data_IF_419908431287
#
_entry.id   IF_419908431287
#
_cell.length_a   1.000
_cell.length_b   1.000
_cell.length_c   1.000
_cell.angle_alpha   90.00
_cell.angle_beta   90.00
_cell.angle_gamma   90.00
#
_symmetry.space_group_name_H-M   'P 1'
#
loop_
_entity.id
_entity.type
_entity.pdbx_description
1 polymer ?
#
# COMPACT_ATOMS: atom_id res chain seq x y z
N UNK A 1 19.82 -10.81 -9.67
CA UNK A 1 19.35 -10.70 -10.43
C UNK A 1 20.33 -10.95 -11.28
N UNK A 2 20.53 -11.88 -12.03
CA UNK A 2 21.97 -12.06 -13.00
C UNK A 2 20.57 -12.92 -14.11
N UNK A 3 19.73 -13.15 -14.58
CA UNK A 3 18.56 -13.22 -15.33
C UNK A 3 18.95 -12.36 -16.47
N UNK A 4 19.55 -12.71 -18.02
CA UNK A 4 19.38 -12.75 -18.87
C UNK A 4 17.65 -12.44 -19.41
N UNK A 5 17.37 -10.86 -19.93
CA UNK A 5 16.23 -11.17 -19.91
C UNK A 5 15.68 -11.33 -21.26
N UNK A 6 16.62 -11.87 -22.32
CA UNK A 6 16.82 -12.54 -23.89
C UNK A 6 16.15 -14.33 -23.35
N UNK A 7 17.02 -14.69 -22.55
CA UNK A 7 16.48 -16.26 -22.46
C UNK A 7 14.97 -16.09 -21.57
N UNK A 8 14.68 -14.89 -20.62
CA UNK A 8 13.77 -15.30 -20.16
C UNK A 8 12.74 -14.64 -20.98
N UNK A 9 12.63 -14.19 -21.65
CA UNK A 9 11.35 -13.49 -23.37
C UNK A 9 11.73 -14.81 -24.10
N UNK A 10 12.24 -15.76 -24.18
CA UNK A 10 12.65 -16.93 -25.22
C UNK A 10 11.90 -17.74 -24.28
N UNK A 11 11.82 -17.82 -22.98
CA UNK A 11 11.51 -18.97 -22.04
C UNK A 11 9.82 -18.63 -22.09
N UNK A 12 9.69 -17.51 -21.85
CA UNK A 12 7.98 -16.87 -21.67
C UNK A 12 7.20 -17.51 -23.21
N UNK A 13 7.91 -16.69 -24.24
CA UNK A 13 7.67 -17.46 -25.71
C UNK A 13 7.17 -18.64 -25.85
N UNK A 14 7.68 -19.76 -24.71
CA UNK A 14 8.22 -21.40 -25.43
C UNK A 14 9.31 -21.51 -26.98
N UNK A 15 10.35 -20.54 -26.75
CA UNK A 15 11.51 -20.59 -27.93
C UNK A 15 12.50 -21.38 -27.31
N UNK A 16 12.49 -21.60 -25.97
CA UNK A 16 13.49 -22.59 -25.06
C UNK A 16 12.25 -23.41 -24.29
N UNK A 17 13.13 -24.56 -23.93
CA UNK A 17 12.81 -25.28 -22.67
C UNK A 17 13.42 -25.12 -21.39
N UNK A 18 12.63 -25.55 -20.14
CA UNK A 18 13.16 -25.34 -19.28
C UNK A 18 14.74 -26.37 -18.81
N UNK A 19 15.15 -26.88 -20.31
CA UNK A 19 16.61 -27.49 -19.87
C UNK A 19 17.65 -27.11 -20.58
N UNK A 20 17.11 -25.60 -21.67
CA UNK A 20 18.26 -24.98 -22.00
C UNK A 20 18.16 -23.58 -21.12
N UNK A 21 17.84 -23.33 -19.65
CA UNK A 21 17.75 -22.85 -19.09
C UNK A 21 18.51 -23.23 -17.76
N UNK A 22 19.64 -22.30 -17.95
CA UNK A 22 20.88 -22.95 -16.88
C UNK A 22 20.81 -22.04 -15.01
N UNK A 23 20.41 -23.33 -14.49
CA UNK A 23 20.39 -23.58 -12.92
C UNK A 23 21.73 -22.60 -12.22
N UNK A 24 22.63 -22.30 -12.65
CA UNK A 24 24.03 -21.63 -12.67
C UNK A 24 23.54 -20.21 -12.40
N UNK A 25 22.84 -19.65 -12.77
CA UNK A 25 22.20 -18.04 -12.75
C UNK A 25 21.24 -18.37 -12.07
N UNK A 26 20.61 -19.39 -11.24
CA UNK A 26 19.52 -19.19 -10.44
C UNK A 26 18.28 -19.00 -11.29
N UNK A 27 18.14 -19.67 -11.99
CA UNK A 27 17.45 -19.65 -13.17
C UNK A 27 16.55 -21.33 -13.06
N UNK A 28 16.05 -21.93 -13.18
CA UNK A 28 14.88 -23.09 -12.58
C UNK A 28 15.14 -23.49 -13.74
N UNK A 29 15.17 -25.39 -14.34
CA UNK A 29 15.30 -25.68 -15.00
C UNK A 29 14.48 -27.34 -14.66
N UNK A 30 13.50 -26.71 -14.30
CA UNK A 30 12.24 -27.95 -13.70
C UNK A 30 10.61 -27.44 -14.18
N UNK A 31 10.65 -27.39 -15.46
CA UNK A 31 9.50 -26.95 -16.51
C UNK A 31 8.64 -26.40 -16.50
N UNK A 32 9.18 -24.97 -15.93
CA UNK A 32 8.20 -23.55 -15.96
C UNK A 32 7.57 -22.96 -14.78
N UNK A 33 8.14 -23.17 -13.87
CA UNK A 33 7.85 -22.72 -12.22
C UNK A 33 8.70 -21.18 -12.41
N UNK A 34 8.14 -20.06 -13.10
CA UNK A 34 8.80 -19.10 -13.49
C UNK A 34 8.98 -18.72 -12.52
N UNK A 35 7.82 -18.66 -11.00
CA UNK A 35 7.58 -18.01 -9.79
C UNK A 35 9.56 -18.14 -9.02
N UNK A 36 9.86 -19.49 -9.19
CA UNK A 36 11.26 -20.35 -8.53
C UNK A 36 11.97 -19.58 -8.69
N UNK A 37 12.08 -19.04 -10.52
CA UNK A 37 13.52 -18.40 -10.92
C UNK A 37 14.02 -17.39 -10.24
N UNK A 38 13.08 -16.48 -9.69
CA UNK A 38 13.56 -14.80 -8.97
C UNK A 38 12.18 -14.67 -7.94
N UNK A 39 12.57 -14.45 -6.68
CA UNK A 39 12.47 -14.43 -5.62
C UNK A 39 11.71 -12.95 -5.73
N UNK A 40 12.25 -11.95 -7.16
CA UNK A 40 12.32 -10.69 -7.60
C UNK A 40 12.14 -10.58 -8.65
N UNK A 41 11.26 -10.58 -9.26
CA UNK A 41 11.04 -10.60 -11.02
C UNK A 41 11.06 -9.43 -11.16
N UNK A 42 12.22 -8.54 -11.08
CA UNK A 42 12.24 -7.16 -11.72
C UNK A 42 12.77 -6.94 -12.95
N UNK A 43 12.03 -6.58 -13.85
CA UNK A 43 12.95 -6.39 -15.06
C UNK A 43 12.98 -4.72 -15.47
N UNK A 44 14.02 -4.48 -16.25
CA UNK A 44 14.38 -2.94 -16.66
C UNK A 44 13.92 -2.71 -17.82
N UNK A 45 12.91 -1.82 -18.24
CA UNK A 45 12.44 -2.17 -19.78
C UNK A 45 12.76 -0.40 -20.21
N UNK A 46 13.66 -0.21 -21.03
CA UNK A 46 13.86 1.16 -21.80
C UNK A 46 12.36 1.83 -21.89
N UNK A 47 12.50 3.07 -21.64
CA UNK A 47 11.04 4.10 -21.71
C UNK A 47 11.19 3.71 -23.71
N UNK A 48 11.84 3.85 -24.66
CA UNK A 48 11.85 3.78 -25.72
C UNK A 48 11.17 2.58 -26.54
N UNK A 49 11.16 1.69 -25.63
CA UNK A 49 10.23 0.21 -25.78
C UNK A 49 9.36 0.35 -25.82
N UNK A 50 8.70 0.98 -25.17
CA UNK A 50 7.23 1.28 -24.24
C UNK A 50 6.35 2.25 -25.42
N UNK A 51 5.33 1.38 -26.43
CA UNK A 51 4.44 2.37 -26.76
C UNK A 51 3.81 3.69 -26.31
N UNK A 52 3.24 4.94 -26.46
CA UNK A 52 2.83 5.40 -25.59
C UNK A 52 3.27 5.89 -24.75
N UNK A 53 4.78 5.73 -24.30
CA UNK A 53 5.15 6.42 -23.08
C UNK A 53 5.33 7.91 -22.85
N UNK A 54 4.83 8.13 -21.90
CA UNK A 54 5.23 9.46 -21.67
C UNK A 54 6.61 10.15 -20.92
N UNK A 55 7.22 11.16 -22.03
CA UNK A 55 8.50 11.73 -21.95
C UNK A 55 8.34 12.57 -20.07
N UNK A 56 9.39 11.91 -19.43
CA UNK A 56 9.46 12.14 -17.78
C UNK A 56 10.27 13.44 -17.75
N UNK A 57 10.48 14.13 -18.79
CA UNK A 57 11.32 15.75 -18.92
C UNK A 57 10.08 16.25 -19.43
N UNK A 58 8.79 15.93 -19.28
CA UNK A 58 7.62 17.20 -19.60
C UNK A 58 6.57 16.37 -19.04
N UNK A 59 6.81 16.07 -17.97
CA UNK A 59 5.46 15.64 -17.73
C UNK A 59 4.40 16.36 -16.68
N UNK A 60 3.39 17.09 -16.81
CA UNK A 60 2.55 17.84 -16.44
C UNK A 60 2.67 17.45 -14.54
N UNK A 61 2.22 18.49 -13.78
CA UNK A 61 2.26 18.68 -12.35
C UNK A 61 1.51 17.60 -11.93
N UNK A 62 2.15 16.96 -10.73
CA UNK A 62 1.38 15.43 -9.79
C UNK A 62 0.21 15.76 -9.50
N UNK A 63 -0.82 15.57 -9.83
CA UNK A 63 -2.14 15.83 -9.19
C UNK A 63 -2.48 14.86 -7.97
N UNK A 64 -1.46 13.43 -7.84
CA UNK A 64 -2.28 12.60 -7.04
C UNK A 64 -1.33 11.89 -6.57
N UNK A 65 -1.16 11.47 -5.30
CA UNK A 65 0.15 10.82 -5.39
C UNK A 65 -0.79 9.39 -4.35
N UNK A 66 -0.44 8.26 -4.44
CA UNK A 66 -0.88 7.38 -3.58
C UNK A 66 0.43 6.22 -3.16
N UNK A 67 -0.21 5.76 -1.86
CA UNK A 67 0.47 5.21 -1.22
C UNK A 67 -0.24 3.73 -1.41
N UNK A 68 0.54 2.54 -1.89
CA UNK A 68 -0.06 1.15 -1.67
C UNK A 68 0.17 0.44 -0.43
N UNK A 69 -0.39 0.16 -0.20
CA UNK A 69 -0.57 -0.82 1.18
C UNK A 69 -1.01 -2.52 0.78
N UNK A 70 -0.20 -3.05 1.91
CA UNK A 70 -0.67 -4.74 2.10
C UNK A 70 -1.46 -4.74 3.62
N UNK A 71 -2.85 -4.68 3.91
CA UNK A 71 -2.78 -4.83 4.84
C UNK A 71 -3.54 -6.34 5.14
N UNK A 72 -2.48 -7.33 6.04
CA UNK A 72 -3.06 -9.19 6.31
C UNK A 72 -2.78 -9.83 7.50
N UNK A 73 -4.08 -9.79 8.40
CA UNK A 73 -3.62 -10.74 9.45
C UNK A 73 -4.78 -10.64 10.23
N UNK A 74 -4.96 -11.16 11.43
CA UNK A 74 -6.21 -11.18 12.41
C UNK A 74 -6.70 -9.39 12.69
N UNK A 75 -5.47 -8.95 12.60
CA UNK A 75 -5.67 -7.35 13.53
C UNK A 75 -5.77 -6.36 11.76
N UNK A 76 -5.56 -7.17 10.59
CA UNK A 76 -6.11 -5.99 9.59
C UNK A 76 -7.05 -5.05 9.59
N UNK A 77 -6.97 -3.89 9.84
CA UNK A 77 -7.85 -3.02 10.01
C UNK A 77 -7.88 -1.72 9.03
N UNK A 78 -6.54 -1.36 8.24
CA UNK A 78 -6.28 -0.46 7.72
C UNK A 78 -7.63 -0.24 6.56
N UNK A 79 -8.24 0.86 6.09
CA UNK A 79 -9.31 1.20 5.17
C UNK A 79 -8.81 0.69 3.81
N UNK A 80 -9.84 0.15 2.95
CA UNK A 80 -9.89 0.30 1.75
C UNK A 80 -9.13 1.22 0.79
N UNK A 81 -9.38 2.43 0.76
CA UNK A 81 -8.76 3.71 0.65
C UNK A 81 -8.66 4.93 1.73
N UNK A 82 -7.95 5.57 2.31
CA UNK A 82 -8.40 6.90 2.80
C UNK A 82 -7.39 8.07 2.30
N UNK A 83 -7.75 9.26 2.43
CA UNK A 83 -6.72 10.06 2.27
C UNK A 83 -5.92 11.04 3.54
N UNK A 84 -4.81 11.71 2.89
CA UNK A 84 -4.10 12.12 4.48
C UNK A 84 -4.71 12.91 4.72
N UNK A 85 -4.62 13.44 5.61
CA UNK A 85 -5.66 15.27 6.34
C UNK A 85 -4.68 16.36 6.32
N UNK A 86 -3.42 16.08 6.09
CA UNK A 86 -2.27 16.74 6.64
C UNK A 86 -0.93 16.79 5.59
N UNK A 87 -0.31 17.17 5.35
CA UNK A 87 1.29 17.13 4.40
C UNK A 87 2.21 16.06 5.68
N UNK A 88 2.12 16.44 7.02
CA UNK A 88 2.79 16.10 8.04
C UNK A 88 1.99 14.51 8.15
N UNK A 89 1.21 14.07 8.10
CA UNK A 89 0.12 13.17 7.97
C UNK A 89 0.64 12.01 6.74
N UNK A 90 0.62 12.69 5.62
CA UNK A 90 1.30 12.19 4.78
C UNK A 90 2.59 11.66 4.62
N UNK A 91 3.39 12.55 5.18
CA UNK A 91 5.19 12.32 5.54
C UNK A 91 5.73 11.03 6.52
N UNK A 92 4.24 11.27 7.44
CA UNK A 92 4.31 9.67 8.53
C UNK A 92 4.02 8.59 7.97
N UNK A 93 3.45 8.63 7.18
CA UNK A 93 2.91 6.96 6.40
C UNK A 93 4.14 6.96 5.48
N UNK A 94 4.36 7.88 4.78
CA UNK A 94 6.09 7.38 4.23
C UNK A 94 7.09 6.79 4.70
N UNK A 95 7.46 7.73 6.00
CA UNK A 95 8.46 7.16 6.72
C UNK A 95 7.85 5.63 7.14
N UNK A 96 6.38 5.30 7.54
CA UNK A 96 6.09 4.12 8.62
C UNK A 96 6.32 3.07 7.00
N UNK A 97 6.09 3.24 6.10
CA UNK A 97 6.81 2.24 4.79
C UNK A 97 5.63 1.05 5.47
N UNK A 98 4.21 1.09 6.26
CA UNK A 98 3.88 0.23 6.69
C UNK A 98 2.96 -0.90 5.58
N UNK A 99 2.92 -2.21 5.51
CA UNK A 99 3.07 -3.16 4.57
C UNK A 99 3.00 -5.00 5.37
N UNK A 100 2.27 -5.67 5.12
CA UNK A 100 2.16 -7.12 5.26
C UNK A 100 3.47 -7.87 3.79
N UNK A 101 4.20 -8.22 4.11
CA UNK A 101 5.06 -8.91 3.35
C UNK A 101 4.33 -10.48 2.99
N UNK A 102 4.59 -10.77 1.90
CA UNK A 102 3.64 -12.50 1.57
C UNK A 102 5.18 -13.13 0.79
N UNK A 103 4.35 -14.08 1.02
CA UNK A 103 5.65 -15.90 0.55
C UNK A 103 6.58 -14.82 -0.34
N UNK A 104 6.26 -14.33 -1.30
CA UNK A 104 6.96 -13.80 -2.63
C UNK A 104 8.03 -13.09 -2.07
N UNK A 105 7.91 -12.09 -0.48
CA UNK A 105 8.73 -11.21 -0.03
C UNK A 105 10.05 -11.73 0.66
N UNK A 106 10.14 -13.09 0.53
CA UNK A 106 11.02 -13.87 1.25
C UNK A 106 10.28 -14.62 2.20
N UNK A 107 11.37 -15.00 3.81
CA UNK A 107 10.94 -15.95 4.52
C UNK A 107 9.78 -14.97 5.55
N UNK A 108 10.36 -13.70 6.09
CA UNK A 108 9.79 -12.60 6.75
C UNK A 108 7.99 -13.06 6.22
N UNK A 109 7.15 -13.61 6.81
CA UNK A 109 5.89 -13.11 7.24
C UNK A 109 5.53 -11.99 8.28
N UNK A 110 4.18 -11.73 7.69
CA UNK A 110 3.77 -10.55 9.01
C UNK A 110 3.97 -8.99 8.56
N UNK A 111 3.37 -8.26 9.18
CA UNK A 111 3.41 -6.64 9.51
C UNK A 111 4.89 -5.85 9.62
N UNK A 112 5.98 -5.47 9.07
CA UNK A 112 6.58 -4.77 8.74
C UNK A 112 6.73 -3.56 8.21
N UNK A 113 7.80 -2.33 9.15
CA UNK A 113 7.43 -0.96 8.50
C UNK A 113 9.27 -0.59 8.33
N UNK A 114 8.77 0.22 7.27
CA UNK A 114 10.50 0.93 6.52
C UNK A 114 10.24 1.64 5.84
N UNK A 115 10.89 3.12 6.26
CA UNK A 115 10.93 3.28 5.38
C UNK A 115 10.80 3.75 3.96
N UNK A 116 10.05 4.26 2.78
CA UNK A 116 9.65 4.17 1.45
C UNK A 116 11.45 3.64 0.60
N UNK A 117 12.00 4.34 1.24
CA UNK A 117 13.17 4.90 0.41
C UNK A 117 14.37 4.50 1.09
N UNK A 118 14.14 3.99 2.35
CA UNK A 118 15.20 3.54 2.95
C UNK A 118 16.75 2.87 2.50
N UNK A 119 16.37 2.04 1.54
CA UNK A 119 17.74 1.52 1.10
C UNK A 119 18.66 2.54 0.12
N UNK A 120 17.66 3.22 -0.43
CA UNK A 120 18.71 4.55 -1.16
C UNK A 120 18.58 5.80 -0.73
N UNK A 121 17.94 6.14 0.43
CA UNK A 121 18.18 7.48 1.00
C UNK A 121 19.33 7.54 1.65
N UNK A 122 20.60 8.15 1.09
CA UNK A 122 22.35 8.64 1.60
C UNK A 122 22.22 9.39 3.09
N UNK A 123 21.04 9.98 3.22
CA UNK A 123 21.09 11.21 4.60
C UNK A 123 20.13 10.23 6.11
N UNK A 124 20.20 11.15 7.11
CA UNK A 124 19.02 10.84 8.31
C UNK A 124 17.59 11.06 7.65
N UNK A 125 16.99 9.76 7.78
CA UNK A 125 15.52 9.74 7.67
C UNK A 125 14.63 10.65 8.39
N UNK A 126 15.27 11.47 9.09
CA UNK A 126 14.13 12.59 9.83
C UNK A 126 14.14 13.87 8.57
N UNK A 127 15.23 14.20 7.50
CA UNK A 127 15.23 14.87 6.59
C UNK A 127 14.39 14.49 5.49
N UNK A 128 14.56 13.70 5.32
CA UNK A 128 13.16 12.80 4.51
C UNK A 128 12.05 13.34 4.93
N UNK A 129 11.80 12.73 5.94
CA UNK A 129 10.47 13.50 6.49
C UNK A 129 10.11 14.88 6.57
N UNK A 130 11.16 15.74 6.96
CA UNK A 130 10.72 16.62 6.79
C UNK A 130 10.67 17.66 5.43
N UNK A 131 11.73 16.87 4.49
CA UNK A 131 11.26 17.45 3.01
C UNK A 131 10.46 16.91 2.54
N UNK A 132 9.63 15.64 3.03
CA UNK A 132 8.42 15.30 2.02
C UNK A 132 7.15 16.34 2.54
N UNK A 133 7.13 16.39 3.73
CA UNK A 133 6.39 17.46 4.75
C UNK A 133 6.41 18.63 3.88
N UNK A 134 7.10 19.29 3.86
CA UNK A 134 7.71 21.07 2.87
C UNK A 134 7.09 20.66 1.59
N UNK A 135 7.25 19.58 0.54
CA UNK A 135 6.84 19.46 -0.66
C UNK A 135 5.43 19.65 -0.39
N UNK A 136 5.15 18.76 0.59
CA UNK A 136 3.56 18.52 0.04
C UNK A 136 3.02 19.17 0.39
N UNK A 137 3.47 20.24 1.46
CA UNK A 137 2.58 21.56 1.91
C UNK A 137 2.75 22.86 0.73
N UNK A 138 4.00 22.47 -0.33
CA UNK A 138 3.98 23.18 -1.33
C UNK A 138 3.17 22.79 -2.36
N UNK A 139 2.84 21.88 -2.30
CA UNK A 139 2.16 21.23 -3.64
C UNK A 139 0.74 20.93 -3.42
N UNK A 140 0.34 21.54 -2.54
CA UNK A 140 -1.57 21.64 -1.67
C UNK A 140 -2.68 20.82 -2.65
N UNK A 141 -2.17 21.35 -3.86
CA UNK A 141 -3.44 20.57 -4.99
C UNK A 141 -3.08 19.03 -4.78
N UNK A 142 -2.22 18.79 -4.71
CA UNK A 142 -1.60 17.39 -4.93
C UNK A 142 -2.63 16.47 -4.03
N UNK A 143 -3.99 15.54 -4.31
CA UNK A 143 -4.10 14.69 -3.58
C UNK A 143 -3.39 13.61 -3.23
N UNK A 144 -2.90 13.61 -2.00
CA UNK A 144 -2.13 12.29 -1.16
C UNK A 144 -3.30 11.21 -0.59
N UNK A 145 -2.96 9.98 -0.93
CA UNK A 145 -3.91 8.77 -0.13
C UNK A 145 -2.53 7.74 0.18
N UNK A 146 -3.89 6.55 0.67
CA UNK A 146 -2.80 5.46 0.86
C UNK A 146 -4.42 4.34 0.45
N UNK A 147 -3.53 3.32 -0.42
CA UNK A 147 -4.87 2.35 -0.85
C UNK A 147 -4.61 1.16 0.04
N UNK A 148 -5.53 -0.07 0.61
CA UNK A 148 -4.79 -1.28 1.29
C UNK A 148 -5.36 -2.35 -0.06
N UNK A 149 -4.83 -2.84 -0.43
CA UNK A 149 -4.78 -4.13 -1.47
C UNK A 149 -5.18 -4.99 -0.94
N UNK A 150 -4.89 -5.68 0.60
CA UNK A 150 -4.75 -6.75 1.01
C UNK A 150 -6.36 -7.03 1.61
N UNK A 151 -6.48 -7.16 3.05
CA UNK A 151 -8.13 -7.68 3.86
C UNK A 151 -8.07 -6.89 4.71
N UNK A 152 -9.02 -7.05 5.52
CA UNK A 152 -9.97 -6.39 6.75
C UNK A 152 -10.11 -7.43 7.40
N UNK A 153 -10.04 -7.40 8.88
CA UNK A 153 -10.06 -8.69 9.54
C UNK A 153 -9.83 -9.80 9.51
N UNK A 154 -8.44 -9.95 8.78
CA UNK A 154 -7.84 -11.19 8.84
C UNK A 154 -6.87 -12.00 6.95
N UNK A 155 -6.89 -12.73 7.16
CA UNK A 155 -6.07 -13.17 5.96
C UNK A 155 -7.13 -14.26 4.66
N UNK A 156 -6.92 -14.68 4.26
CA UNK A 156 -7.28 -16.31 3.09
C UNK A 156 -8.20 -17.20 4.33
N UNK A 157 -8.10 -17.24 4.90
CA UNK A 157 -8.74 -18.39 5.55
C UNK A 157 -9.76 -17.74 6.58
N UNK A 158 -9.72 -16.59 7.50
CA UNK A 158 -10.83 -15.61 7.78
C UNK A 158 -11.91 -15.59 6.72
N UNK A 159 -11.58 -15.45 5.31
CA UNK A 159 -12.21 -14.77 4.28
C UNK A 159 -13.33 -16.03 3.76
N UNK A 160 -12.65 -17.32 4.36
CA UNK A 160 -13.33 -18.92 4.05
C UNK A 160 -14.22 -18.67 4.99
N UNK A 161 -13.98 -17.88 6.19
CA UNK A 161 -14.70 -18.14 7.45
C UNK A 161 -15.73 -17.63 7.84
N UNK A 162 -15.81 -16.47 6.91
CA UNK A 162 -16.84 -15.06 6.74
C UNK A 162 -16.55 -14.19 7.95
N UNK A 163 -15.30 -14.23 8.87
CA UNK A 163 -14.57 -13.19 9.86
C UNK A 163 -14.80 -12.12 9.34
N UNK A 164 -13.62 -12.13 7.97
CA UNK A 164 -12.90 -11.41 7.34
C UNK A 164 -13.38 -10.75 5.60
N UNK A 165 -12.78 -9.79 5.20
CA UNK A 165 -12.83 -9.24 3.35
C UNK A 165 -11.61 -9.43 2.80
N UNK A 166 -11.24 -10.08 1.59
CA UNK A 166 -11.08 -9.73 0.57
C UNK A 166 -10.68 -8.68 0.02
N UNK A 167 -9.45 -7.28 -0.29
CA UNK A 167 -10.19 -6.46 -1.17
C UNK A 167 -9.82 -6.93 -2.38
N UNK A 168 -10.35 -7.06 -3.53
CA UNK A 168 -10.86 -7.74 -4.76
C UNK A 168 -10.27 -6.22 -5.55
N UNK A 169 -9.30 -7.15 -7.02
CA UNK A 169 -8.89 -6.00 -7.85
C UNK A 169 -10.16 -5.17 -8.41
N UNK A 170 -11.48 -5.34 -8.14
CA UNK A 170 -12.39 -5.10 -8.75
C UNK A 170 -12.53 -3.63 -7.91
N UNK A 171 -12.65 -4.23 -6.52
CA UNK A 171 -12.81 -3.20 -5.42
C UNK A 171 -11.80 -1.66 -5.47
N UNK A 172 -10.68 -2.11 -6.02
CA UNK A 172 -9.18 -1.51 -5.65
C UNK A 172 -9.77 -0.62 -7.15
N UNK A 173 -10.44 -1.07 -8.43
CA UNK A 173 -10.31 -0.60 -9.35
C UNK A 173 -11.11 0.86 -8.98
N UNK A 174 -12.38 0.07 -8.34
CA UNK A 174 -13.78 1.17 -8.07
C UNK A 174 -13.32 2.74 -7.37
N UNK A 175 -12.59 1.92 -6.29
CA UNK A 175 -11.80 3.30 -5.26
C UNK A 175 -10.77 4.44 -6.03
N UNK A 176 -9.78 3.35 -7.19
CA UNK A 176 -9.19 4.53 -7.88
C UNK A 176 -10.06 5.29 -8.79
N UNK A 177 -10.86 5.36 -9.28
CA UNK A 177 -11.63 5.27 -10.41
C UNK A 177 -12.57 6.85 -9.81
N UNK A 178 -13.16 6.33 -8.54
CA UNK A 178 -13.64 7.21 -7.63
C UNK A 178 -12.65 8.70 -7.63
N UNK A 179 -11.67 8.15 -6.81
CA UNK A 179 -10.71 8.79 -6.00
C UNK A 179 -9.77 10.14 -7.68
N UNK A 180 -9.57 9.38 -8.77
CA UNK A 180 -9.16 9.88 -9.61
C UNK A 180 -10.48 11.11 -10.32
N UNK A 181 -11.71 10.48 -10.49
CA UNK A 181 -12.44 11.84 -10.87
C UNK A 181 -13.27 12.61 -9.71
N UNK A 182 -12.49 12.54 -8.53
CA UNK A 182 -12.51 13.36 -7.29
C UNK A 182 -14.17 13.32 -6.71
N UNK A 183 -14.70 11.95 -6.89
CA UNK A 183 -16.01 11.60 -6.66
C UNK A 183 -16.35 11.25 -5.57
N UNK A 184 -15.31 11.18 -4.54
CA UNK A 184 -15.31 10.63 -3.55
C UNK A 184 -16.08 11.66 -2.17
N UNK A 185 -16.96 11.91 -1.41
CA UNK A 185 -17.77 12.50 -0.53
C UNK A 185 -16.42 11.79 0.86
N UNK A 186 -15.60 12.40 1.67
CA UNK A 186 -14.98 12.20 2.69
C UNK A 186 -15.44 12.42 4.27
N UNK A 187 -14.90 12.00 5.21
CA UNK A 187 -15.01 12.04 6.58
C UNK A 187 -14.30 11.37 7.24
N UNK A 188 -14.29 12.56 8.58
CA UNK A 188 -12.83 12.37 9.12
C UNK A 188 -12.71 10.84 10.40
N UNK A 189 -11.80 10.18 10.12
CA UNK A 189 -11.18 9.50 10.79
C UNK A 189 -11.28 9.57 12.29
N UNK A 190 -12.30 9.27 13.28
CA UNK A 190 -12.22 9.47 14.57
C UNK A 190 -10.87 8.74 15.36
N UNK A 191 -10.28 7.97 15.04
CA UNK A 191 -9.14 7.11 15.48
C UNK A 191 -7.45 7.51 15.36
N UNK A 192 -7.41 8.15 13.89
CA UNK A 192 -6.23 8.46 13.48
C UNK A 192 -6.24 10.10 12.54
N UNK A 193 -7.62 10.50 12.59
CA UNK A 193 -7.66 11.87 11.71
C UNK A 193 -7.06 11.99 10.29
N UNK A 194 -7.09 10.45 9.64
CA UNK A 194 -6.91 10.98 7.78
C UNK A 194 -8.74 10.72 7.82
N UNK A 195 -8.62 10.65 6.44
CA UNK A 195 -10.16 11.41 5.66
C UNK A 195 -9.98 9.24 5.65
N UNK A 196 -11.78 9.02 5.32
CA UNK A 196 -12.22 7.59 4.82
C UNK A 196 -13.47 8.20 4.12
N UNK A 197 -13.84 7.48 3.43
CA UNK A 197 -15.19 7.50 2.70
C UNK A 197 -16.18 7.17 3.87
N UNK A 198 -17.21 8.66 3.42
CA UNK A 198 -18.13 8.69 4.01
C UNK A 198 -19.35 7.64 3.50
N UNK A 199 -19.47 6.83 4.42
CA UNK A 199 -20.23 5.55 3.88
C UNK A 199 -22.23 5.55 3.76
N UNK A 200 -22.24 6.98 4.38
CA UNK A 200 -24.22 7.38 4.73
C UNK A 200 -23.97 8.73 3.48
N UNK A 201 -22.76 9.18 2.97
CA UNK A 201 -23.00 9.76 1.99
C UNK A 201 -23.47 9.70 0.19
N UNK A 202 -24.80 10.05 0.19
CA UNK A 202 -25.90 9.68 -1.23
C UNK A 202 -24.42 9.75 -2.53
N UNK A 203 -23.58 10.93 -2.41
CA UNK A 203 -22.57 11.20 -3.29
C UNK A 203 -21.52 9.90 -3.67
N UNK A 204 -21.66 8.84 -2.27
CA UNK A 204 -20.96 8.01 -2.32
C UNK A 204 -21.69 6.37 -2.79
N UNK A 205 -22.73 6.49 -3.40
CA UNK A 205 -23.93 5.48 -3.59
C UNK A 205 -23.04 4.72 -4.69
N UNK A 206 -22.62 4.90 -5.97
CA UNK A 206 -21.96 4.48 -6.88
C UNK A 206 -21.03 3.41 -6.56
N UNK A 207 -20.09 4.15 -5.77
CA UNK A 207 -18.60 3.24 -5.35
C UNK A 207 -19.28 2.50 -4.04
N UNK A 208 -20.01 2.45 -3.06
CA UNK A 208 -20.61 1.58 -2.21
C UNK A 208 -21.50 0.24 -2.58
N UNK A 209 -22.16 0.73 -4.16
CA UNK A 209 -22.77 -0.56 -4.83
C UNK A 209 -21.73 -0.97 -5.60
N UNK A 210 -20.36 -1.03 -5.79
CA UNK A 210 -18.91 -2.07 -5.90
C UNK A 210 -18.31 -2.29 -5.39
N UNK A 211 -18.06 -1.69 -3.68
CA UNK A 211 -17.45 -1.93 -2.78
C UNK A 211 -18.13 -2.39 -1.67
N UNK A 212 -17.68 -2.66 -0.97
CA UNK A 212 -18.76 -3.07 0.60
C UNK A 212 -18.34 -2.25 1.70
N UNK A 213 -18.82 -1.11 1.97
CA UNK A 213 -19.09 -0.44 3.27
C UNK A 213 -18.08 -0.96 4.46
N UNK A 214 -17.91 -2.28 4.78
CA UNK A 214 -17.13 -2.87 5.56
C UNK A 214 -15.60 -2.75 5.10
N UNK A 215 -15.05 -2.68 4.31
CA UNK A 215 -13.79 -2.53 3.39
C UNK A 215 -13.21 -0.75 3.37
N UNK A 216 -14.28 0.11 3.22
CA UNK A 216 -14.10 1.09 3.30
C UNK A 216 -14.01 1.89 4.95
N UNK A 217 -14.57 1.34 5.57
CA UNK A 217 -14.84 1.42 6.95
C UNK A 217 -14.46 0.49 7.78
N UNK A 218 -13.61 -0.34 8.04
CA UNK A 218 -12.75 -1.78 8.94
C UNK A 218 -13.76 -1.53 10.31
N UNK A 219 -13.94 -0.52 11.27
CA UNK A 219 -14.56 -0.75 12.12
C UNK A 219 -16.08 -1.53 12.13
N UNK A 220 -16.75 -1.20 11.12
CA UNK A 220 -17.78 -1.77 10.68
C UNK A 220 -17.89 -3.33 10.59
N UNK A 221 -16.63 -3.85 10.30
CA UNK A 221 -16.82 -5.19 10.06
C UNK A 221 -16.59 -5.76 11.41
N UNK A 222 -15.68 -4.97 12.51
CA UNK A 222 -15.36 -5.54 13.71
C UNK A 222 -16.49 -5.44 14.75
N UNK A 223 -17.51 -4.60 14.28
CA UNK A 223 -18.70 -4.03 15.07
C UNK A 223 -20.18 -5.56 14.60
N UNK A 224 -19.92 -5.24 13.36
CA UNK A 224 -20.87 -6.50 13.05
C UNK A 224 -20.58 -7.88 13.62
N UNK A 225 -19.03 -8.68 13.72
CA UNK A 225 -18.82 -9.23 13.89
C UNK A 225 -18.76 -9.39 15.65
N UNK A 226 -18.98 -8.35 16.22
CA UNK A 226 -18.99 -8.53 18.02
C UNK A 226 -17.39 -8.19 18.34
N UNK A 227 -16.60 -7.83 17.84
CA UNK A 227 -15.24 -7.74 18.00
C UNK A 227 -15.09 -6.46 18.45
N UNK A 228 -15.52 -5.36 18.30
CA UNK A 228 -15.28 -3.83 18.25
C UNK A 228 -14.02 -3.62 19.57
N UNK A 229 -14.21 -4.43 20.82
CA UNK A 229 -12.82 -4.27 21.48
C UNK A 229 -11.71 -4.79 20.92
N UNK A 230 -11.74 -5.81 19.90
CA UNK A 230 -10.09 -5.96 19.08
C UNK A 230 -9.78 -4.73 18.27
N UNK A 231 -10.66 -3.96 17.68
CA UNK A 231 -10.35 -3.00 17.13
C UNK A 231 -10.14 -2.04 17.64
N UNK A 232 -10.32 -1.72 18.70
CA UNK A 232 -9.58 -0.62 19.93
C UNK A 232 -8.83 -0.72 20.24
N UNK A 233 -8.82 -2.17 20.83
CA UNK A 233 -6.74 -2.13 20.86
C UNK A 233 -6.21 -2.32 19.93
N UNK A 234 -6.50 -2.46 18.57
CA UNK A 234 -5.55 -2.29 17.52
C UNK A 234 -5.24 -1.22 17.33
N UNK A 235 -5.81 -0.38 17.59
CA UNK A 235 -6.15 1.38 17.56
C UNK A 235 -4.79 1.38 18.42
N UNK A 236 -5.20 1.43 19.42
CA UNK A 236 -4.30 2.01 20.76
C UNK A 236 -2.95 1.04 20.36
N UNK A 237 -2.57 0.09 20.08
CA UNK A 237 -1.37 -0.21 19.51
C UNK A 237 -1.09 0.39 18.29
N UNK A 238 -1.24 0.32 17.34
CA UNK A 238 -0.69 1.12 16.13
C UNK A 238 -0.43 2.62 16.40
N UNK A 239 -1.24 3.20 17.17
CA UNK A 239 -0.32 4.42 17.96
C UNK A 239 0.79 4.29 18.56
N UNK A 240 0.62 3.59 19.59
CA UNK A 240 2.25 2.91 20.53
C UNK A 240 3.22 2.60 19.50
N UNK A 241 3.13 1.86 18.33
CA UNK A 241 4.07 0.71 17.49
C UNK A 241 4.53 1.80 16.60
N UNK A 242 3.82 2.69 15.96
CA UNK A 242 3.82 3.46 15.10
C UNK A 242 4.71 4.81 15.84
N UNK A 243 4.20 5.33 16.80
CA UNK A 243 5.30 6.20 17.60
C UNK A 243 6.72 5.83 18.17
N UNK A 244 6.72 4.39 18.55
CA UNK A 244 7.70 4.10 18.61
C UNK A 244 8.89 3.96 17.38
N UNK A 245 8.02 3.55 16.26
CA UNK A 245 8.94 3.46 15.32
C UNK A 245 9.50 4.65 14.53
N UNK A 246 8.43 5.55 14.61
CA UNK A 246 8.91 7.00 14.11
C UNK A 246 10.16 7.53 14.86
N UNK A 247 9.64 7.61 15.90
CA UNK A 247 11.15 8.12 17.26
C UNK A 247 12.46 7.32 17.21
N UNK A 248 12.66 6.30 16.24
CA UNK A 248 14.06 5.69 16.06
C UNK A 248 14.51 6.64 15.10
N UNK A 249 14.34 7.05 14.30
CA UNK A 249 14.32 7.82 12.88
C UNK A 249 14.16 9.62 13.15
N UNK A 250 14.29 9.59 14.45
CA UNK A 250 14.40 10.95 14.80
C UNK A 250 12.97 12.22 14.42
N UNK A 251 11.90 11.50 13.92
CA UNK A 251 10.79 11.96 13.02
C UNK A 251 10.67 12.86 14.17
N UNK A 252 10.08 14.20 13.42
CA UNK A 252 9.45 15.26 14.14
C UNK A 252 8.24 14.96 15.09
N UNK A 253 8.02 15.22 16.15
CA UNK A 253 6.21 15.19 16.95
C UNK A 253 5.16 15.73 16.40
N UNK A 254 5.62 16.45 15.32
CA UNK A 254 4.36 17.05 14.46
C UNK A 254 3.80 16.05 13.72
N UNK A 255 4.72 15.35 13.37
CA UNK A 255 4.51 14.19 11.67
C UNK A 255 4.13 13.12 12.98
N UNK A 256 4.58 12.84 14.16
CA UNK A 256 4.14 11.55 14.32
C UNK A 256 2.40 11.92 15.17
N UNK A 257 2.61 13.37 15.96
CA UNK A 257 1.31 13.37 15.89
C UNK A 257 -0.01 13.67 15.04
N UNK A 258 0.39 13.78 14.08
CA UNK A 258 -0.29 13.36 12.84
C UNK A 258 -0.41 12.02 12.25
N UNK A 259 0.56 10.83 12.60
CA UNK A 259 0.47 9.82 12.45
C UNK A 259 -0.98 9.13 13.39
N UNK A 260 -1.11 9.64 14.89
CA UNK A 260 -1.69 8.43 15.63
C UNK A 260 -3.20 9.44 16.11
N UNK A 261 -3.34 10.64 15.39
CA UNK A 261 -4.56 11.50 15.54
C UNK A 261 -4.54 12.12 17.03
N UNK A 262 -3.31 12.35 17.58
CA UNK A 262 -3.25 13.10 18.57
C UNK A 262 -3.63 14.24 17.89
N UNK A 263 -4.42 15.28 19.39
CA UNK A 263 -4.22 16.67 19.01
C UNK A 263 -3.14 17.47 18.89
#
# INVERSE_FOLDING_TARGET
>A
TGADATNVDAYIRGDVSSDDVSDNNGVPNDGGDFTTWSENGRSIIPMSSVEGAADFRSLPQMRSLGILNRDEGADAAIPGILRFSSPEQAAGYLMLGETSKTSAAGKDRGKTRSPFTQPFFPLTHNLQAERFSELAATFYETNMWMMNTGYVAGDGRSVKSGDGLKIKIPHSSAMLEAMISDSIKWTKDPDFGYEIVDVEAEENRELLDRVPAEILQPRRLFEANGALGKYEEWVQRMKEERTMFLRKFDVPETIISAVTGAP
#
